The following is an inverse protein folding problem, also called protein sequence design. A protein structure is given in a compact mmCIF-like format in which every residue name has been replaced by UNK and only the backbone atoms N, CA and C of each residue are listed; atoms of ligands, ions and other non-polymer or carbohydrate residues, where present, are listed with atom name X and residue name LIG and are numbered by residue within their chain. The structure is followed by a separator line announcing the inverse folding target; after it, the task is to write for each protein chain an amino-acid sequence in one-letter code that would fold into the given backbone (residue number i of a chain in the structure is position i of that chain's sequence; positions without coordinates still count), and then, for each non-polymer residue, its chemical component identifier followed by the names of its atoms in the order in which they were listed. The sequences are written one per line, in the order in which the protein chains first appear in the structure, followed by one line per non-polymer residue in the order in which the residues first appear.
data_IF_116877107451
#
_entry.id   IF_116877107451
#
_cell.length_a   1.000
_cell.length_b   1.000
_cell.length_c   1.000
_cell.angle_alpha   90.00
_cell.angle_beta   90.00
_cell.angle_gamma   90.00
#
_symmetry.space_group_name_H-M   'P 1'
#
loop_
_entity.id
_entity.type
_entity.pdbx_description
1 polymer ?
#
# COMPACT_ATOMS: atom_id res chain seq x y z
N UNK A 1 11.90 -9.23 -7.26
CA UNK A 1 11.00 -9.46 -8.89
C UNK A 1 11.88 -7.35 -8.96
N UNK A 2 11.99 -6.19 -8.15
CA UNK A 2 12.20 -5.33 -8.69
C UNK A 2 13.43 -5.33 -9.67
N UNK A 3 14.71 -5.81 -9.14
CA UNK A 3 15.97 -6.37 -10.30
C UNK A 3 15.67 -6.41 -11.46
N UNK A 4 14.80 -7.77 -11.18
CA UNK A 4 14.57 -7.86 -12.78
C UNK A 4 13.58 -7.05 -13.74
N UNK A 5 13.24 -6.13 -13.44
CA UNK A 5 12.46 -4.66 -14.16
C UNK A 5 13.85 -3.91 -14.49
N UNK A 6 15.05 -3.52 -13.47
CA UNK A 6 16.25 -2.57 -13.23
C UNK A 6 17.19 -2.84 -14.46
N UNK A 7 16.75 -4.19 -14.70
CA UNK A 7 17.70 -5.16 -16.14
C UNK A 7 16.99 -4.70 -17.23
N UNK A 8 16.05 -4.72 -17.19
CA UNK A 8 15.27 -4.28 -18.57
C UNK A 8 14.21 -5.38 -19.26
N UNK A 9 14.02 -6.62 -18.02
CA UNK A 9 13.32 -7.78 -18.64
C UNK A 9 11.96 -7.67 -18.56
N UNK A 10 11.11 -6.49 -18.87
CA UNK A 10 9.90 -6.03 -18.48
C UNK A 10 9.31 -5.21 -17.63
N UNK A 11 7.64 -5.07 -17.62
CA UNK A 11 7.03 -4.32 -16.26
C UNK A 11 6.60 -5.52 -15.39
N UNK A 12 6.60 -4.34 -14.27
CA UNK A 12 5.99 -5.04 -12.75
C UNK A 12 4.86 -3.91 -12.09
N UNK A 13 4.12 -4.93 -11.40
CA UNK A 13 3.30 -4.18 -10.52
C UNK A 13 3.76 -4.81 -9.01
N UNK A 14 3.90 -4.24 -7.99
CA UNK A 14 4.50 -3.95 -6.50
C UNK A 14 3.68 -2.63 -6.36
N UNK A 15 4.02 -2.68 -4.95
CA UNK A 15 3.46 -1.38 -3.64
C UNK A 15 4.69 -0.89 -3.92
N UNK A 16 4.52 0.86 -3.84
CA UNK A 16 4.95 1.97 -4.67
C UNK A 16 6.50 1.69 -4.08
N UNK A 17 6.38 1.88 -2.63
CA UNK A 17 7.67 1.44 -1.63
C UNK A 17 8.93 0.90 -2.62
N UNK A 18 8.65 -0.29 -3.19
CA UNK A 18 9.61 -1.24 -4.31
C UNK A 18 10.19 -0.49 -4.91
N UNK A 19 9.23 0.46 -5.66
CA UNK A 19 9.50 1.26 -6.96
C UNK A 19 10.35 2.78 -6.62
N UNK A 20 9.59 3.55 -5.46
CA UNK A 20 10.18 4.85 -4.95
C UNK A 20 11.39 5.16 -5.46
N UNK A 21 12.35 4.73 -4.67
CA UNK A 21 13.56 5.55 -4.87
C UNK A 21 13.81 4.78 -6.22
N UNK A 22 13.83 4.06 -7.36
CA UNK A 22 14.73 3.65 -8.03
C UNK A 22 13.51 5.24 -9.50
N UNK A 23 12.43 5.09 -9.15
CA UNK A 23 11.63 6.50 -10.05
C UNK A 23 12.41 7.60 -9.28
N UNK A 24 12.84 8.03 -8.27
CA UNK A 24 12.85 9.34 -7.84
C UNK A 24 14.95 9.25 -8.76
N UNK A 25 14.86 8.43 -8.67
CA UNK A 25 16.83 8.23 -9.11
C UNK A 25 16.48 8.28 -10.98
N UNK A 26 15.36 8.04 -11.31
CA UNK A 26 15.15 8.13 -12.85
C UNK A 26 15.53 6.64 -13.32
N UNK A 27 15.83 5.59 -12.50
CA UNK A 27 16.24 4.42 -12.95
C UNK A 27 14.91 3.20 -13.36
N UNK A 28 13.71 3.78 -12.90
CA UNK A 28 12.82 3.32 -13.35
C UNK A 28 11.63 4.57 -13.95
N UNK A 29 10.64 4.49 -14.47
CA UNK A 29 9.57 4.77 -15.08
C UNK A 29 8.17 4.17 -15.11
N UNK A 30 7.25 5.31 -14.23
CA UNK A 30 6.45 5.14 -13.77
C UNK A 30 5.23 5.26 -15.67
N UNK A 31 4.40 3.81 -15.69
CA UNK A 31 3.42 3.01 -16.82
C UNK A 31 1.92 3.40 -16.77
N UNK A 32 1.32 2.93 -17.25
CA UNK A 32 -0.32 2.21 -17.21
C UNK A 32 -0.93 3.16 -16.33
N UNK A 33 -0.56 4.18 -15.69
CA UNK A 33 -1.42 4.58 -14.24
C UNK A 33 -2.68 4.87 -14.30
N UNK A 34 -3.13 5.70 -15.57
CA UNK A 34 -4.60 5.73 -15.63
C UNK A 34 -5.59 4.33 -15.39
N UNK A 35 -4.48 3.09 -15.23
CA UNK A 35 -5.34 1.81 -15.39
C UNK A 35 -5.12 1.13 -13.89
N UNK A 36 -4.05 2.12 -12.94
CA UNK A 36 -4.03 1.49 -11.76
C UNK A 36 -5.42 2.06 -10.82
N UNK A 37 -5.85 0.95 -10.18
CA UNK A 37 -6.70 1.23 -8.97
C UNK A 37 -6.24 1.52 -8.06
N UNK A 38 -7.17 2.60 -7.30
CA UNK A 38 -5.99 2.71 -5.80
C UNK A 38 -5.85 2.14 -5.08
N UNK A 39 -5.29 1.64 -4.42
CA UNK A 39 -5.01 0.76 -3.28
C UNK A 39 -5.65 1.02 -2.01
N UNK A 40 -6.94 -0.61 -1.90
CA UNK A 40 -8.17 -0.59 -0.83
C UNK A 40 -7.53 -0.02 0.67
N UNK A 41 -6.28 -0.29 0.76
CA UNK A 41 -5.36 -0.03 2.06
C UNK A 41 -5.35 -1.52 2.62
N UNK A 42 -5.04 -1.72 4.10
CA UNK A 42 -4.88 -2.87 4.93
C UNK A 42 -5.90 -2.63 5.66
N UNK A 43 -6.62 -4.23 5.55
CA UNK A 43 -7.73 -5.01 6.33
C UNK A 43 -7.15 -5.70 8.05
N UNK A 44 -7.87 -5.40 8.68
CA UNK A 44 -7.38 -6.12 10.12
C UNK A 44 -8.36 -6.84 10.19
N UNK A 45 -8.12 -8.15 10.51
CA UNK A 45 -9.12 -9.23 10.34
C UNK A 45 -8.89 -9.90 11.64
N UNK A 46 -10.11 -10.21 12.50
CA UNK A 46 -10.13 -10.75 13.31
C UNK A 46 -11.72 -11.81 13.82
N UNK A 47 -10.99 -12.97 13.45
CA UNK A 47 -12.28 -13.80 13.23
C UNK A 47 -13.08 -14.50 14.33
N UNK A 48 -13.18 -13.75 15.79
CA UNK A 48 -13.96 -14.04 16.89
C UNK A 48 -14.94 -13.23 16.94
N UNK A 49 -16.32 -13.68 16.98
CA UNK A 49 -17.46 -12.81 17.18
C UNK A 49 -17.91 -12.39 18.56
N UNK A 50 -17.08 -12.68 19.30
CA UNK A 50 -17.64 -12.41 20.78
C UNK A 50 -16.93 -10.73 21.32
N UNK A 51 -17.38 -10.23 22.15
CA UNK A 51 -17.29 -9.41 22.33
C UNK A 51 -15.73 -8.37 22.64
N UNK A 52 -15.09 -7.91 22.22
CA UNK A 52 -13.87 -7.60 21.77
C UNK A 52 -13.15 -6.85 23.34
N UNK A 53 -12.06 -7.46 23.52
CA UNK A 53 -11.68 -6.78 24.94
C UNK A 53 -11.17 -5.38 24.86
N UNK A 54 -11.49 -4.76 25.86
CA UNK A 54 -11.29 -3.20 25.81
C UNK A 54 -9.68 -2.79 25.45
N UNK A 55 -8.37 -3.83 25.89
CA UNK A 55 -7.36 -4.02 25.50
C UNK A 55 -7.18 -4.18 23.17
N UNK A 56 -7.90 -4.65 22.89
CA UNK A 56 -8.40 -5.21 21.48
C UNK A 56 -8.80 -4.09 21.16
N UNK A 57 -9.90 -3.33 21.69
CA UNK A 57 -10.55 -1.96 20.94
C UNK A 57 -9.61 -1.51 21.04
N UNK A 58 -8.30 -0.94 21.72
CA UNK A 58 -7.35 -0.06 21.88
C UNK A 58 -6.47 0.18 20.46
N UNK A 59 -6.38 -1.58 20.52
CA UNK A 59 -5.37 -1.55 19.32
C UNK A 59 -6.08 -1.29 17.62
N UNK A 60 -7.53 -1.85 17.80
CA UNK A 60 -8.05 -1.22 16.38
C UNK A 60 -8.40 0.28 16.37
N UNK A 61 -8.87 0.71 17.33
CA UNK A 61 -9.04 2.67 17.40
C UNK A 61 -7.22 3.22 16.76
N UNK A 62 -6.01 2.38 17.23
CA UNK A 62 -4.71 3.02 16.99
C UNK A 62 -4.66 2.61 15.49
N UNK A 63 -5.05 1.62 15.32
CA UNK A 63 -4.52 1.05 13.62
C UNK A 63 -5.84 1.45 12.71
N UNK A 64 -6.83 2.15 13.22
CA UNK A 64 -7.55 2.34 12.56
C UNK A 64 -7.58 4.04 11.79
N UNK A 65 -7.38 3.44 10.27
CA UNK A 65 -6.46 4.88 9.51
C UNK A 65 -7.96 5.89 9.05
N UNK A 66 -8.29 6.32 9.55
CA UNK A 66 -9.16 7.13 8.62
C UNK A 66 -8.57 8.60 7.93
N UNK A 67 -8.53 8.25 6.53
CA UNK A 67 -8.13 9.26 5.75
C UNK A 67 -8.59 10.62 5.92
N UNK A 68 -7.70 11.62 6.28
CA UNK A 68 -8.12 13.26 6.62
C UNK A 68 -8.73 13.53 5.16
N UNK A 69 -10.19 13.91 4.67
CA UNK A 69 -10.20 14.19 3.58
C UNK A 69 -10.50 15.51 3.39
N UNK A 70 -9.31 16.47 3.24
CA UNK A 70 -8.64 17.73 2.65
C UNK A 70 -7.57 17.71 2.72
N UNK A 71 -6.71 17.73 1.66
CA UNK A 71 -5.87 17.99 0.96
C UNK A 71 -6.07 18.06 -0.65
N UNK A 72 -6.73 19.40 -1.37
CA UNK A 72 -6.74 19.29 -2.74
C UNK A 72 -5.16 19.54 -3.25
#
# INVERSE_FOLDING_TARGET
MVDAVLVGLGIAALPEEEFAPHIEEGRLVRVLEDWCEPFSGYFLYYPSRRQPSPAFSLVVDALHYTKLSGMK
#
